data_IF_914733598408
#
_entry.id   IF_914733598408
#
_cell.length_a   1.000
_cell.length_b   1.000
_cell.length_c   1.000
_cell.angle_alpha   90.00
_cell.angle_beta   90.00
_cell.angle_gamma   90.00
#
_symmetry.space_group_name_H-M   'P 1'
#
loop_
_entity.id
_entity.type
_entity.pdbx_description
1 polymer ?
#
# COMPACT_ATOMS: atom_id res chain seq x y z
N UNK A 1 -5.73 28.44 -18.61
CA UNK A 1 -5.00 27.39 -18.56
C UNK A 1 -5.75 26.49 -20.07
N UNK A 2 -4.74 25.55 -20.39
CA UNK A 2 -5.16 24.45 -21.09
C UNK A 2 -5.49 23.16 -20.70
N UNK A 3 -5.60 22.20 -21.62
CA UNK A 3 -6.25 21.03 -21.04
C UNK A 3 -5.33 20.02 -20.33
N UNK A 4 -3.68 20.04 -20.07
CA UNK A 4 -3.01 19.66 -19.53
C UNK A 4 -2.45 19.74 -18.40
N UNK A 5 -2.49 21.16 -18.21
CA UNK A 5 -2.36 21.92 -16.86
C UNK A 5 -3.44 21.73 -16.16
N UNK A 6 -4.47 22.21 -16.84
CA UNK A 6 -5.45 22.85 -15.77
C UNK A 6 -6.42 21.93 -15.59
N UNK A 7 -6.41 20.47 -16.33
CA UNK A 7 -7.30 19.50 -15.86
C UNK A 7 -6.60 17.93 -15.94
N UNK A 8 -5.66 17.75 -16.51
CA UNK A 8 -5.00 16.20 -16.81
C UNK A 8 -4.19 16.05 -15.50
N UNK A 9 -3.54 17.15 -15.37
CA UNK A 9 -2.26 17.13 -14.17
C UNK A 9 -2.58 17.23 -12.72
N UNK A 10 -3.66 18.23 -12.62
CA UNK A 10 -4.56 17.76 -11.09
C UNK A 10 -5.33 16.60 -11.03
N UNK A 11 -5.67 16.32 -12.12
CA UNK A 11 -6.58 14.73 -11.76
C UNK A 11 -5.52 13.94 -11.69
N UNK A 12 -4.25 13.15 -12.47
CA UNK A 12 -3.94 12.44 -12.47
C UNK A 12 -2.92 12.69 -10.57
N UNK A 13 -2.46 13.76 -10.13
CA UNK A 13 -2.36 14.07 -8.59
C UNK A 13 -3.26 13.81 -7.46
N UNK A 14 -4.48 14.19 -7.56
CA UNK A 14 -5.15 13.64 -6.59
C UNK A 14 -6.12 11.84 -7.34
N UNK A 15 -5.58 11.24 -8.33
CA UNK A 15 -6.06 9.83 -8.05
C UNK A 15 -4.55 8.92 -7.67
N UNK A 16 -3.95 9.11 -7.81
CA UNK A 16 -2.43 8.85 -7.53
C UNK A 16 -1.70 8.99 -6.06
N UNK A 17 -1.85 8.27 -5.24
CA UNK A 17 -1.99 7.98 -3.74
C UNK A 17 -1.44 7.04 -2.93
N UNK A 18 -1.16 7.20 -1.72
CA UNK A 18 -0.56 6.52 -0.79
C UNK A 18 -1.11 4.53 -1.05
N UNK A 19 -1.88 4.56 -1.49
CA UNK A 19 -2.22 3.27 -1.69
C UNK A 19 -1.34 2.68 -3.11
N UNK A 20 -1.05 3.61 -3.75
CA UNK A 20 -0.44 2.85 -4.74
C UNK A 20 1.39 1.73 -3.75
N UNK A 21 1.44 3.15 -3.10
CA UNK A 21 2.73 2.40 -2.39
C UNK A 21 3.17 1.82 -1.48
N UNK A 22 1.74 2.22 -0.42
CA UNK A 22 1.52 1.02 0.78
C UNK A 22 0.89 0.11 0.83
N UNK A 23 0.15 -0.23 0.19
CA UNK A 23 -1.03 -1.14 0.07
C UNK A 23 -0.90 -1.91 -1.25
N UNK A 24 -0.80 -2.05 -2.41
CA UNK A 24 -0.52 -2.42 -3.63
C UNK A 24 -0.15 -3.57 -3.29
N UNK A 25 0.86 -3.57 -3.08
CA UNK A 25 1.99 -5.13 -2.84
C UNK A 25 1.11 -6.11 -2.42
N UNK A 26 0.57 -5.70 -0.42
CA UNK A 26 -0.12 -6.51 0.03
C UNK A 26 -1.48 -7.16 -0.20
N UNK A 27 -2.20 -6.09 -1.29
CA UNK A 27 -3.68 -6.34 -1.99
C UNK A 27 -2.71 -7.67 -3.25
N UNK A 28 -1.71 -7.13 -3.46
CA UNK A 28 -1.43 -8.30 -4.69
C UNK A 28 -0.92 -10.04 -3.83
N UNK A 29 -0.64 -9.65 -3.01
CA UNK A 29 -0.03 -10.83 -1.71
C UNK A 29 -0.83 -11.70 -1.32
N UNK A 30 -2.06 -10.90 -1.03
CA UNK A 30 -3.76 -11.88 -0.58
C UNK A 30 -4.50 -12.01 -1.14
N UNK A 31 -4.67 -11.26 -2.49
CA UNK A 31 -5.55 -12.02 -3.54
C UNK A 31 -4.98 -12.87 -4.22
N UNK A 32 -3.73 -12.46 -4.46
CA UNK A 32 -2.88 -12.73 -5.83
C UNK A 32 -2.99 -12.20 -7.33
N UNK A 33 -2.41 -12.40 -8.41
CA UNK A 33 -2.74 -11.73 -9.24
C UNK A 33 -3.71 -11.23 -9.91
N UNK A 34 -4.63 -12.48 -10.30
CA UNK A 34 -5.71 -12.65 -10.89
C UNK A 34 -7.09 -12.14 -10.45
N UNK A 35 -7.12 -12.48 -8.83
CA UNK A 35 -8.03 -11.30 -8.09
C UNK A 35 -7.95 -9.85 -7.86
N UNK A 36 -6.45 -9.76 -7.62
CA UNK A 36 -6.20 -8.35 -7.75
C UNK A 36 -6.37 -7.35 -9.71
N UNK A 37 -5.87 -8.37 -10.26
CA UNK A 37 -6.41 -7.71 -11.30
C UNK A 37 -7.38 -7.40 -11.77
N UNK A 38 -8.78 -8.16 -11.51
CA UNK A 38 -10.03 -8.30 -10.95
C UNK A 38 -10.60 -6.73 -10.44
N UNK A 39 -9.99 -6.77 -9.26
CA UNK A 39 -10.13 -5.62 -8.30
C UNK A 39 -9.86 -4.22 -9.04
N UNK A 40 -8.99 -4.02 -9.53
CA UNK A 40 -8.64 -2.92 -10.28
C UNK A 40 -9.42 -2.57 -11.46
N UNK A 41 -9.83 -3.70 -12.16
CA UNK A 41 -10.51 -3.29 -13.92
C UNK A 41 -11.93 -3.46 -13.02
N UNK A 42 -12.72 -3.60 -11.67
CA UNK A 42 -13.74 -3.17 -11.79
C UNK A 42 -13.97 -1.92 -10.75
N UNK A 43 -13.11 -1.27 -10.00
CA UNK A 43 -13.01 -0.55 -9.34
C UNK A 43 -12.79 1.20 -10.83
N UNK A 44 -11.75 0.67 -11.46
CA UNK A 44 -11.32 1.49 -12.84
C UNK A 44 -12.80 1.64 -13.85
N UNK A 45 -13.51 0.61 -14.14
CA UNK A 45 -14.45 0.49 -15.09
C UNK A 45 -15.69 1.78 -14.49
N UNK A 46 -15.77 1.36 -13.02
CA UNK A 46 -16.81 2.43 -12.45
C UNK A 46 -16.75 3.97 -12.73
N UNK A 47 -15.24 3.99 -12.46
CA UNK A 47 -15.07 5.33 -11.89
C UNK A 47 -14.63 5.87 -13.96
N UNK A 48 -14.32 5.55 -14.54
CA UNK A 48 -14.11 5.47 -16.23
C UNK A 48 -15.97 6.07 -16.61
N UNK A 49 -16.77 5.03 -16.21
CA UNK A 49 -18.18 5.29 -16.85
C UNK A 49 -18.87 6.56 -15.75
N UNK A 50 -18.50 6.92 -14.24
CA UNK A 50 -18.45 7.78 -13.90
C UNK A 50 -17.83 9.53 -14.45
N UNK A 51 -16.83 9.22 -15.12
CA UNK A 51 -16.18 10.12 -15.43
C UNK A 51 -16.95 10.19 -17.05
N UNK A 52 -17.20 9.73 -17.66
CA UNK A 52 -18.75 9.45 -19.29
C UNK A 52 -19.65 10.57 -18.72
N UNK A 53 -20.25 10.12 -17.63
CA UNK A 53 -21.43 10.98 -17.34
C UNK A 53 -21.20 12.17 -16.96
N UNK A 54 -19.94 12.40 -15.92
CA UNK A 54 -19.73 13.89 -16.05
C UNK A 54 -19.08 14.83 -16.77
N UNK A 55 -18.32 14.15 -17.67
CA UNK A 55 -18.69 14.76 -19.05
C UNK A 55 -19.70 15.55 -19.45
N UNK A 56 -20.59 14.46 -19.95
CA UNK A 56 -21.94 14.83 -20.14
C UNK A 56 -22.41 15.95 -19.67
N UNK A 57 -22.15 16.10 -18.11
CA UNK A 57 -22.24 17.18 -17.31
C UNK A 57 -21.72 18.69 -17.98
N UNK A 58 -20.57 18.23 -18.11
CA UNK A 58 -19.79 19.05 -18.14
C UNK A 58 -19.79 20.28 -19.65
N UNK A 59 -20.38 19.50 -20.50
CA UNK A 59 -20.82 19.43 -22.47
C UNK A 59 -21.94 20.45 -21.62
N UNK A 60 -23.08 20.33 -21.11
CA UNK A 60 -24.36 20.51 -21.02
C UNK A 60 -24.40 22.10 -20.55
N UNK A 61 -24.85 23.03 -21.30
CA UNK A 61 -24.77 24.56 -20.90
C UNK A 61 -23.31 25.14 -21.23
N UNK A 62 -23.54 26.63 -20.40
CA UNK A 62 -21.91 26.99 -20.04
C UNK A 62 -21.97 26.54 -18.77
N UNK A 63 -20.66 26.28 -19.02
CA UNK A 63 -19.96 25.74 -17.52
C UNK A 63 -19.69 27.27 -16.40
N UNK A 64 -19.89 26.80 -15.20
CA UNK A 64 -19.72 28.16 -14.46
C UNK A 64 -18.47 28.16 -14.12
N UNK A 65 -17.97 29.40 -13.64
CA UNK A 65 -16.70 29.62 -12.61
C UNK A 65 -17.44 29.26 -11.54
N UNK A 66 -16.86 28.23 -11.01
CA UNK A 66 -17.51 27.93 -9.81
C UNK A 66 -16.48 25.97 -9.10
N UNK A 67 -16.11 26.06 -9.83
CA UNK A 67 -15.66 24.14 -9.44
C UNK A 67 -16.55 22.93 -9.99
N UNK A 68 -16.33 21.81 -9.24
CA UNK A 68 -17.51 20.62 -9.54
C UNK A 68 -18.72 20.80 -8.64
N UNK A 69 -18.63 21.20 -7.60
CA UNK A 69 -20.08 21.58 -6.87
C UNK A 69 -21.00 22.44 -7.39
N UNK A 70 -20.69 23.49 -8.63
CA UNK A 70 -21.66 24.93 -9.24
C UNK A 70 -21.82 23.93 -10.50
N UNK A 71 -21.07 23.22 -11.28
CA UNK A 71 -20.92 22.94 -12.52
C UNK A 71 -22.31 21.61 -12.27
N UNK A 72 -22.29 20.99 -10.97
CA UNK A 72 -23.25 19.83 -10.88
C UNK A 72 -24.70 20.44 -10.43
N UNK A 73 -24.82 21.04 -9.69
CA UNK A 73 -26.41 21.81 -8.88
C UNK A 73 -26.38 22.77 -9.82
N UNK A 74 -25.86 22.99 -11.07
CA UNK A 74 -26.77 23.64 -11.99
C UNK A 74 -27.26 22.85 -13.29
N UNK A 75 -26.66 21.94 -13.44
CA UNK A 75 -27.12 21.07 -14.44
C UNK A 75 -28.03 19.70 -13.93
N UNK A 76 -28.16 19.60 -12.88
CA UNK A 76 -28.84 18.39 -12.13
C UNK A 76 -30.05 19.39 -10.82
N UNK A 77 -29.74 20.11 -11.04
CA UNK A 77 -30.72 20.91 -10.14
C UNK A 77 -30.19 21.44 -8.75
N UNK A 78 -30.80 21.84 -7.71
CA UNK A 78 -30.07 22.40 -6.00
C UNK A 78 -30.07 21.09 -5.33
N UNK A 79 -31.54 20.30 -5.85
CA UNK A 79 -31.68 18.96 -4.53
C UNK A 79 -30.39 17.96 -5.17
N UNK A 80 -30.41 17.42 -5.92
CA UNK A 80 -28.93 16.95 -6.80
C UNK A 80 -27.93 17.55 -6.04
N UNK A 81 -27.48 18.65 -6.40
CA UNK A 81 -26.19 19.51 -5.84
C UNK A 81 -25.98 19.52 -4.54
N UNK A 82 -27.12 19.45 -3.69
CA UNK A 82 -26.66 19.80 -2.00
C UNK A 82 -26.59 17.76 -2.09
N UNK A 83 -27.00 16.96 -2.56
CA UNK A 83 -26.24 15.57 -1.61
C UNK A 83 -25.34 15.59 -1.96
N UNK A 84 -25.14 15.20 -3.19
CA UNK A 84 -23.76 14.95 -3.89
C UNK A 84 -22.77 15.65 -3.13
N UNK A 85 -22.79 17.11 -3.23
CA UNK A 85 -22.09 17.92 -2.61
C UNK A 85 -21.75 17.46 -0.88
N UNK A 86 -22.46 17.19 -0.26
CA UNK A 86 -22.32 16.65 1.16
C UNK A 86 -21.92 15.53 1.04
N UNK A 87 -21.86 14.49 0.34
CA UNK A 87 -21.30 13.26 0.35
C UNK A 87 -19.84 13.15 -0.29
N UNK A 88 -19.67 13.91 -1.18
CA UNK A 88 -18.43 14.48 -1.54
C UNK A 88 -17.44 15.22 -0.43
N UNK A 89 -17.98 16.18 0.26
CA UNK A 89 -17.39 17.08 1.36
C UNK A 89 -16.90 15.77 2.38
N UNK A 90 -17.90 14.57 2.83
CA UNK A 90 -17.64 13.72 3.88
C UNK A 90 -16.62 12.84 3.38
N UNK A 91 -17.05 12.17 1.89
CA UNK A 91 -15.56 11.39 1.61
C UNK A 91 -14.08 12.27 1.42
N UNK A 92 -14.28 13.19 1.18
CA UNK A 92 -12.87 14.34 0.83
C UNK A 92 -12.48 14.35 2.52
N UNK A 93 -13.44 15.16 3.39
CA UNK A 93 -13.13 15.01 5.04
C UNK A 93 -12.17 13.38 5.49
N UNK A 94 -13.46 12.56 5.13
CA UNK A 94 -11.95 11.11 5.38
C UNK A 94 -10.92 10.56 5.00
N UNK A 95 -11.07 11.13 3.54
CA UNK A 95 -9.82 10.90 3.14
C UNK A 95 -8.52 11.96 3.12
N UNK A 96 -8.77 13.16 3.73
CA UNK A 96 -7.68 13.93 4.21
C UNK A 96 -7.16 13.00 5.75
N UNK A 97 -8.29 12.49 6.46
CA UNK A 97 -7.74 11.44 7.94
C UNK A 97 -7.02 10.70 6.87
N UNK A 98 -7.25 9.90 6.28
CA UNK A 98 -6.48 8.84 6.03
C UNK A 98 -4.87 8.92 5.48
N UNK A 99 -4.64 10.54 4.20
CA UNK A 99 -3.36 10.40 4.15
C UNK A 99 -2.68 10.50 4.92
N UNK A 100 -2.94 11.43 5.98
CA UNK A 100 -2.52 11.87 7.23
C UNK A 100 -2.20 10.89 8.06
N UNK A 101 -3.00 9.30 8.30
CA UNK A 101 -2.39 8.47 8.85
C UNK A 101 -1.46 7.73 8.15
N UNK A 102 -1.44 7.71 6.78
CA UNK A 102 -0.47 7.14 5.91
C UNK A 102 1.21 7.88 6.14
N UNK A 103 0.61 8.70 6.33
CA UNK A 103 1.91 9.75 6.27
C UNK A 103 2.64 9.25 7.55
N UNK A 104 1.56 8.91 8.75
CA UNK A 104 2.59 8.97 9.79
C UNK A 104 2.70 7.44 10.10
N UNK A 105 1.92 6.36 8.99
CA UNK A 105 2.48 5.14 9.33
C UNK A 105 4.12 5.11 9.01
N UNK A 106 4.52 5.84 7.44
CA UNK A 106 5.63 5.85 6.80
C UNK A 106 6.85 6.28 7.80
N UNK A 107 6.23 7.80 8.81
CA UNK A 107 7.25 8.58 9.65
C UNK A 107 7.57 7.51 10.40
N UNK A 108 6.58 6.37 10.66
CA UNK A 108 6.96 5.72 12.46
C UNK A 108 7.86 3.86 11.87
N UNK A 109 7.61 3.59 11.17
CA UNK A 109 7.95 2.40 10.31
C UNK A 109 9.12 2.62 9.61
N UNK A 110 9.40 3.36 9.03
CA UNK A 110 9.97 3.30 7.72
C UNK A 110 11.46 4.50 7.90
N UNK A 111 11.01 5.86 8.27
CA UNK A 111 11.75 6.84 8.40
C UNK A 111 12.46 7.09 10.40
N UNK A 112 11.90 6.80 11.31
CA UNK A 112 12.01 7.03 12.33
C UNK A 112 12.07 5.92 13.53
N UNK A 113 11.88 5.11 13.32
CA UNK A 113 11.21 4.00 14.44
C UNK A 113 11.64 4.09 15.67
N UNK A 114 13.26 4.87 16.29
CA UNK A 114 13.47 4.97 17.39
C UNK A 114 12.59 6.05 18.54
N UNK A 115 11.74 6.55 17.31
CA UNK A 115 11.02 7.98 17.92
C UNK A 115 9.45 7.42 18.78
N UNK A 116 9.06 6.55 18.56
CA UNK A 116 7.79 6.28 18.99
C UNK A 116 7.76 5.87 20.61
N UNK A 117 6.70 6.74 20.99
CA UNK A 117 6.66 7.51 22.31
C UNK A 117 6.42 6.18 23.26
N UNK A 118 4.73 5.50 22.91
CA UNK A 118 4.69 4.31 23.32
C UNK A 118 5.26 3.21 23.18
N UNK A 119 6.10 2.38 23.52
CA UNK A 119 7.06 1.36 23.45
C UNK A 119 6.33 0.29 24.15
N UNK A 120 5.56 -1.08 23.57
CA UNK A 120 5.39 -1.82 23.82
C UNK A 120 6.78 -3.14 24.50
N UNK A 121 6.36 -3.33 25.58
CA UNK A 121 7.77 -4.18 25.91
C UNK A 121 7.36 -5.68 25.96
N UNK A 122 5.79 -6.19 25.49
CA UNK A 122 5.48 -7.24 25.30
C UNK A 122 5.26 -7.07 23.63
N UNK A 123 4.93 -8.25 23.00
CA UNK A 123 4.62 -8.62 21.72
C UNK A 123 2.78 -8.22 21.66
N UNK A 124 2.46 -8.92 22.95
CA UNK A 124 0.52 -8.73 22.17
C UNK A 124 0.12 -7.34 22.48
N UNK A 125 0.72 -6.53 22.91
CA UNK A 125 0.68 -4.93 23.10
C UNK A 125 1.35 -4.10 21.72
N UNK A 126 1.62 -4.71 20.88
CA UNK A 126 2.51 -4.18 19.79
C UNK A 126 1.60 -3.20 19.11
N UNK A 127 0.63 -4.07 18.84
CA UNK A 127 -0.54 -3.59 18.16
C UNK A 127 -1.18 -2.13 18.47
N UNK A 128 -1.32 -2.11 19.88
CA UNK A 128 -1.66 -1.07 20.66
C UNK A 128 -1.08 -0.15 21.03
N UNK A 129 -0.14 0.00 21.07
CA UNK A 129 0.89 0.72 21.59
C UNK A 129 1.34 1.67 19.58
N UNK A 130 0.96 0.84 19.08
CA UNK A 130 1.19 1.41 17.79
C UNK A 130 0.00 2.43 17.31
N UNK A 131 -1.07 1.74 17.62
CA UNK A 131 -2.41 2.62 17.85
C UNK A 131 -2.35 4.12 18.16
N UNK A 132 -1.91 3.60 19.43
CA UNK A 132 -1.61 5.04 20.16
C UNK A 132 -0.75 6.21 19.56
N UNK A 133 0.31 5.28 19.34
CA UNK A 133 1.76 6.65 18.51
C UNK A 133 1.13 6.93 17.15
N UNK A 134 -0.15 6.47 16.40
CA UNK A 134 -0.28 7.29 15.42
C UNK A 134 -1.82 8.18 15.61
N UNK A 135 -2.27 7.81 17.02
CA UNK A 135 -3.16 8.91 17.51
C UNK A 135 -2.44 10.27 17.87
N UNK A 136 -1.48 10.12 18.80
CA UNK A 136 -0.25 11.45 19.27
C UNK A 136 -0.31 12.33 18.27
N UNK A 137 0.83 11.32 17.24
CA UNK A 137 1.33 11.99 15.75
C UNK A 137 0.23 12.32 14.67
N UNK A 138 -0.38 11.65 14.70
CA UNK A 138 -1.62 12.49 13.36
C UNK A 138 -2.62 13.52 14.32
N UNK A 139 -2.96 13.80 15.12
CA UNK A 139 -3.55 14.66 15.80
C UNK A 139 -2.51 15.92 15.81
N UNK A 140 -1.79 15.83 16.37
CA UNK A 140 -0.44 16.94 15.46
C UNK A 140 -0.20 17.33 14.56
N UNK A 141 0.00 16.07 13.37
CA UNK A 141 -0.15 16.85 12.06
C UNK A 141 -0.95 16.82 11.66
N UNK A 142 -2.52 16.68 12.08
CA UNK A 142 -3.61 17.37 11.24
C UNK A 142 -3.57 18.52 11.85
N UNK A 143 -2.99 18.92 13.09
CA UNK A 143 -3.37 20.29 13.79
C UNK A 143 -2.16 21.54 13.04
N UNK A 144 -0.88 21.00 12.24
CA UNK A 144 0.01 21.65 11.83
C UNK A 144 -0.62 21.57 10.59
N UNK A 145 -1.36 20.66 9.98
CA UNK A 145 -2.06 21.08 8.50
C UNK A 145 -2.58 22.27 8.56
N UNK A 146 -3.50 21.88 9.69
CA UNK A 146 -4.91 23.12 9.63
C UNK A 146 -4.46 24.74 9.57
N UNK A 147 -3.13 24.69 10.37
CA UNK A 147 -2.35 26.05 10.45
C UNK A 147 -1.65 26.13 9.38
N UNK A 148 -1.41 25.42 8.65
CA UNK A 148 -0.65 25.71 6.77
C UNK A 148 -2.01 25.96 6.15
N UNK A 149 -2.64 25.83 5.80
CA UNK A 149 -3.98 26.25 5.39
C UNK A 149 -4.92 27.19 5.81
N UNK A 150 -4.65 27.68 7.46
CA UNK A 150 -5.17 29.03 7.33
C UNK A 150 -4.35 29.81 7.18
N UNK A 151 -2.46 29.94 7.27
CA UNK A 151 -1.75 30.91 6.68
C UNK A 151 -2.10 30.98 5.34
N UNK A 152 -2.52 30.55 4.46
CA UNK A 152 -2.20 30.73 3.38
C UNK A 152 -2.02 29.29 2.10
N UNK A 153 -3.46 29.19 1.20
CA UNK A 153 -3.80 27.92 0.92
C UNK A 153 -2.63 28.45 -1.33
N UNK A 154 -2.48 30.17 -1.18
CA UNK A 154 -1.60 30.38 -2.02
C UNK A 154 -0.25 29.58 -2.22
N UNK A 155 0.58 29.10 -1.37
CA UNK A 155 1.64 28.67 -1.04
C UNK A 155 1.46 26.90 -1.75
N UNK A 156 0.66 26.54 -1.21
CA UNK A 156 0.04 24.88 -1.16
C UNK A 156 -0.18 25.18 -2.84
N UNK A 157 -0.48 26.01 -3.49
CA UNK A 157 -1.21 25.74 -4.95
C UNK A 157 0.21 26.08 -5.39
N UNK A 158 1.15 26.64 -5.52
CA UNK A 158 1.86 26.85 -6.25
C UNK A 158 3.24 25.70 -6.00
N UNK A 159 3.05 25.18 -4.80
CA UNK A 159 4.26 23.70 -4.62
C UNK A 159 3.11 22.02 -5.35
N UNK A 160 1.85 22.65 -5.91
CA UNK A 160 1.61 21.33 -6.21
C UNK A 160 2.33 20.44 -7.55
N UNK A 161 3.00 21.70 -8.71
CA UNK A 161 3.47 21.12 -9.54
C UNK A 161 4.77 19.63 -9.06
N UNK A 162 5.44 20.56 -7.88
CA UNK A 162 6.83 19.48 -7.16
C UNK A 162 6.10 18.33 -6.96
N UNK A 163 5.16 18.46 -6.01
CA UNK A 163 4.72 17.18 -5.14
C UNK A 163 4.10 16.33 -6.76
N UNK A 164 3.22 16.73 -7.94
CA UNK A 164 3.47 15.47 -8.59
C UNK A 164 4.68 15.41 -9.23
N UNK A 165 5.56 15.51 -8.78
CA UNK A 165 7.03 15.22 -9.77
C UNK A 165 7.49 14.36 -9.20
N UNK A 166 7.43 14.36 -7.62
CA UNK A 166 7.61 13.29 -7.01
C UNK A 166 7.08 12.02 -7.32
N UNK A 167 5.78 12.36 -7.38
CA UNK A 167 4.79 11.16 -7.30
C UNK A 167 5.51 10.45 -8.43
N UNK A 168 5.53 11.25 -9.51
CA UNK A 168 5.74 10.69 -11.61
C UNK A 168 7.17 9.81 -10.96
N UNK A 169 8.24 10.52 -10.60
CA UNK A 169 9.50 10.20 -10.08
C UNK A 169 9.55 8.80 -9.47
N UNK A 170 8.77 8.59 -8.39
CA UNK A 170 8.83 7.35 -7.77
C UNK A 170 8.26 6.44 -8.98
N UNK A 171 6.92 6.83 -9.53
CA UNK A 171 6.49 5.85 -10.58
C UNK A 171 7.75 5.07 -11.47
N UNK A 172 8.45 5.95 -11.95
CA UNK A 172 9.64 5.99 -12.69
C UNK A 172 10.21 4.66 -12.30
N UNK A 173 10.89 5.18 -10.96
CA UNK A 173 11.99 4.34 -9.93
C UNK A 173 11.28 2.81 -9.91
N UNK A 174 10.32 2.57 -9.73
CA UNK A 174 9.58 1.05 -9.78
C UNK A 174 9.33 0.79 -10.64
N UNK A 175 8.98 1.30 -12.57
CA UNK A 175 9.70 0.55 -13.57
C UNK A 175 10.92 0.37 -13.89
N UNK A 176 11.75 1.49 -13.61
CA UNK A 176 13.11 1.07 -13.75
C UNK A 176 14.16 -0.29 -12.75
N UNK A 177 13.41 0.04 -11.18
CA UNK A 177 13.44 -0.88 -10.10
C UNK A 177 13.39 -2.43 -11.30
N UNK A 178 12.23 -2.89 -11.66
CA UNK A 178 11.14 -3.45 -12.21
C UNK A 178 12.20 -4.20 -13.34
N UNK A 179 12.69 -3.22 -14.36
CA UNK A 179 13.53 -3.16 -15.46
C UNK A 179 15.18 -3.90 -15.05
N UNK A 180 15.80 -3.71 -14.23
CA UNK A 180 16.72 -3.66 -13.35
C UNK A 180 17.27 -5.17 -13.03
N UNK A 181 15.75 -5.74 -12.23
CA UNK A 181 15.24 -7.17 -11.60
C UNK A 181 15.84 -8.61 -13.06
N UNK A 182 15.27 -7.65 -14.32
CA UNK A 182 15.91 -8.59 -15.71
C UNK A 182 17.14 -8.90 -15.84
N UNK A 183 18.50 -8.20 -15.55
CA UNK A 183 19.48 -8.21 -15.56
C UNK A 183 20.32 -8.61 -14.10
N UNK A 184 19.75 -8.13 -12.80
CA UNK A 184 20.36 -7.97 -11.95
C UNK A 184 19.53 -8.14 -10.81
N UNK A 185 19.08 -9.08 -10.25
CA UNK A 185 17.91 -9.00 -9.10
C UNK A 185 18.83 -8.81 -8.16
N UNK A 186 18.13 -7.90 -6.96
CA UNK A 186 18.62 -7.29 -5.94
C UNK A 186 18.97 -8.12 -5.04
N UNK A 187 20.03 -7.80 -3.93
CA UNK A 187 19.87 -9.18 -2.50
C UNK A 187 19.16 -8.38 -1.43
N UNK A 188 18.30 -9.28 -1.57
CA UNK A 188 17.44 -9.26 -0.76
C UNK A 188 17.42 -10.79 0.03
N UNK A 189 17.89 -11.40 1.22
CA UNK A 189 17.59 -12.76 1.56
C UNK A 189 16.16 -12.69 2.70
N UNK A 190 15.38 -13.60 2.64
CA UNK A 190 14.11 -13.53 3.88
C UNK A 190 14.79 -15.17 4.24
N UNK A 191 14.87 -15.53 5.47
CA UNK A 191 15.02 -16.21 6.47
C UNK A 191 13.53 -17.11 6.31
N UNK A 192 13.74 -18.62 6.18
CA UNK A 192 12.76 -19.23 6.14
C UNK A 192 12.77 -20.65 7.85
N UNK A 193 11.72 -20.72 8.29
CA UNK A 193 11.73 -21.95 9.41
C UNK A 193 10.86 -23.30 8.93
N UNK A 194 11.68 -24.28 7.99
CA UNK A 194 10.45 -24.89 6.91
C UNK A 194 9.56 -24.38 6.02
N UNK A 195 8.18 -23.90 6.55
CA UNK A 195 7.56 -23.76 5.75
C UNK A 195 7.52 -21.98 5.79
N UNK A 196 7.51 -21.67 7.42
CA UNK A 196 6.89 -20.54 8.09
C UNK A 196 8.27 -19.07 7.68
N UNK A 197 7.34 -17.90 7.56
CA UNK A 197 8.49 -16.78 7.28
C UNK A 197 9.03 -16.34 8.77
N UNK A 198 9.88 -15.98 8.94
CA UNK A 198 10.49 -15.32 10.08
C UNK A 198 10.78 -13.62 9.86
N UNK A 199 10.52 -13.02 10.50
CA UNK A 199 10.68 -11.56 10.93
C UNK A 199 12.36 -11.03 11.19
N UNK A 200 12.94 -10.72 10.18
CA UNK A 200 14.28 -10.41 10.53
C UNK A 200 14.73 -9.29 11.57
N UNK A 201 13.90 -9.02 12.24
CA UNK A 201 14.56 -7.51 13.48
C UNK A 201 15.49 -7.83 14.29
N UNK A 202 15.20 -9.39 14.68
CA UNK A 202 15.73 -9.18 16.20
C UNK A 202 17.35 -10.35 16.30
N UNK A 203 17.28 -10.78 14.84
CA UNK A 203 18.88 -11.39 14.44
C UNK A 203 19.20 -11.24 12.92
N UNK A 204 20.72 -10.75 12.65
CA UNK A 204 21.48 -10.82 11.16
C UNK A 204 21.78 -11.86 10.62
N UNK A 205 21.67 -13.22 11.36
CA UNK A 205 22.21 -14.64 10.66
C UNK A 205 21.03 -15.77 10.20
N UNK A 206 20.50 -15.92 9.40
CA UNK A 206 19.26 -17.42 9.07
C UNK A 206 20.27 -18.94 9.42
N UNK A 207 20.57 -18.40 10.56
CA UNK A 207 21.44 -20.53 10.68
C UNK A 207 21.56 -20.38 12.32
N UNK A 208 20.81 -21.75 12.78
CA UNK A 208 20.66 -22.41 14.14
C UNK A 208 22.40 -22.66 14.46
N UNK A 209 23.13 -22.61 14.00
CA UNK A 209 24.59 -22.41 14.88
C UNK A 209 25.74 -22.06 13.66
N UNK A 210 26.57 -21.18 14.18
CA UNK A 210 27.57 -20.79 13.38
C UNK A 210 29.37 -21.14 14.04
N UNK A 211 29.87 -21.94 12.95
CA UNK A 211 31.59 -21.98 13.18
C UNK A 211 32.36 -21.24 13.53
N UNK A 212 32.60 -20.74 14.67
CA UNK A 212 33.94 -19.67 14.44
C UNK A 212 34.89 -20.71 15.44
N UNK A 213 36.03 -21.02 14.45
CA UNK A 213 37.14 -20.81 15.33
C UNK A 213 37.51 -22.77 15.48
N UNK A 214 36.39 -23.12 14.68
CA UNK A 214 36.40 -24.36 14.65
C UNK A 214 35.55 -25.28 16.32
N UNK A 215 34.95 -23.94 16.66
CA UNK A 215 33.73 -24.55 18.51
C UNK A 215 32.32 -23.44 17.30
N UNK A 216 31.37 -24.75 17.64
CA UNK A 216 29.62 -24.57 17.65
C UNK A 216 28.87 -23.55 18.47
N UNK A 217 29.01 -22.35 18.04
CA UNK A 217 28.19 -21.41 18.84
C UNK A 217 26.91 -21.55 18.31
N UNK A 218 25.77 -21.36 19.40
CA UNK A 218 24.50 -20.82 18.82
C UNK A 218 24.13 -19.38 18.39
N UNK A 219 23.71 -19.25 17.47
CA UNK A 219 23.22 -17.91 17.08
C UNK A 219 22.12 -17.17 17.44
N UNK A 220 21.58 -15.89 17.32
CA UNK A 220 20.93 -15.33 17.84
C UNK A 220 19.13 -15.33 17.67
N UNK A 221 19.14 -16.04 16.54
CA UNK A 221 18.23 -17.02 16.40
C UNK A 221 17.88 -18.11 17.17
N UNK A 222 18.86 -18.91 17.61
CA UNK A 222 18.69 -19.96 19.03
C UNK A 222 18.12 -19.60 19.90
N UNK A 223 18.74 -17.95 20.85
CA UNK A 223 18.04 -18.15 21.65
C UNK A 223 16.20 -17.21 21.46
N UNK A 224 15.69 -17.22 20.68
CA UNK A 224 14.33 -16.87 20.69
C UNK A 224 13.76 -17.98 20.28
N UNK A 225 14.11 -19.10 19.97
CA UNK A 225 13.11 -20.73 19.74
C UNK A 225 13.85 -21.83 21.25
N UNK A 226 14.72 -21.31 21.63
CA UNK A 226 15.42 -22.37 22.91
C UNK A 226 15.56 -21.30 24.56
N UNK A 227 15.71 -22.30 24.98
CA UNK A 227 15.35 -21.48 26.61
C UNK A 227 16.75 -21.39 27.17
N UNK A 228 17.57 -21.79 26.66
CA UNK A 228 19.22 -21.13 27.05
C UNK A 228 20.30 -21.51 25.59
N UNK A 229 21.11 -20.71 25.77
CA UNK A 229 22.44 -20.36 24.53
C UNK A 229 23.21 -21.70 24.41
N UNK A 230 22.70 -22.50 25.51
CA UNK A 230 24.17 -23.85 25.50
C UNK A 230 23.18 -25.01 23.83
N UNK A 231 23.92 -25.64 23.69
CA UNK A 231 23.31 -26.73 22.55
C UNK A 231 22.60 -27.74 23.04
N UNK A 232 22.60 -28.13 24.74
CA UNK A 232 21.94 -29.00 25.36
C UNK A 232 20.36 -28.22 25.67
N UNK A 233 20.10 -27.14 25.31
CA UNK A 233 18.64 -26.39 25.74
C UNK A 233 17.33 -27.16 25.18
N UNK A 234 16.17 -26.99 25.77
CA UNK A 234 15.01 -27.46 25.25
C UNK A 234 14.37 -26.60 24.80
N UNK A 235 14.54 -26.92 23.21
CA UNK A 235 13.76 -25.94 22.19
C UNK A 235 12.24 -26.63 21.66
N UNK A 236 12.39 -25.69 21.41
CA UNK A 236 10.59 -25.72 19.94
C UNK A 236 10.79 -27.11 19.52
N UNK A 237 9.68 -27.91 19.39
CA UNK A 237 9.87 -28.97 18.54
C UNK A 237 9.58 -28.59 16.92
N UNK A 238 9.55 -27.77 16.52
CA UNK A 238 8.90 -27.07 15.23
C UNK A 238 10.37 -26.86 14.81
N UNK A 239 10.85 -25.78 15.81
CA UNK A 239 12.35 -25.86 15.54
C UNK A 239 13.52 -26.96 15.24
N UNK A 240 13.05 -28.09 16.32
CA UNK A 240 14.28 -28.88 16.08
C UNK A 240 14.05 -29.74 14.38
N UNK A 241 12.65 -29.94 14.17
CA UNK A 241 12.05 -31.04 12.97
C UNK A 241 12.27 -30.30 12.00
N UNK A 242 12.35 -29.01 11.67
CA UNK A 242 12.51 -28.27 10.34
C UNK A 242 13.87 -27.63 10.46
N UNK A 243 14.00 -27.69 8.91
CA UNK A 243 15.55 -26.74 8.59
C UNK A 243 15.27 -25.53 8.40
N UNK A 244 16.06 -24.27 8.15
CA UNK A 244 16.22 -23.27 7.98
C UNK A 244 16.64 -22.93 6.51
N UNK A 245 15.94 -22.17 6.08
CA UNK A 245 16.53 -21.87 4.24
C UNK A 245 16.71 -20.41 4.25
N UNK A 246 17.34 -20.07 3.65
CA UNK A 246 17.55 -18.43 3.02
C UNK A 246 17.09 -18.51 1.48
N UNK A 247 15.92 -17.88 1.63
CA UNK A 247 15.45 -17.82 -0.36
C UNK A 247 15.49 -16.19 0.21
N UNK A 248 15.79 -16.00 -1.44
CA UNK A 248 16.17 -14.65 -2.24
C UNK A 248 14.36 -13.52 -2.58
N UNK A 249 13.74 -12.78 -1.73
CA UNK A 249 12.89 -12.24 -1.67
C UNK A 249 12.53 -11.54 -2.99
N UNK A 250 12.71 -11.04 -3.53
CA UNK A 250 12.85 -10.64 -5.35
C UNK A 250 13.79 -11.10 -5.94
N UNK A 251 13.23 -12.17 -6.27
CA UNK A 251 14.30 -13.30 -7.36
C UNK A 251 14.21 -12.67 -8.75
N UNK A 252 13.81 -11.40 -9.45
CA UNK A 252 13.21 -10.70 -10.65
C UNK A 252 11.84 -11.51 -11.44
N UNK A 253 12.10 -10.87 -12.35
CA UNK A 253 11.10 -11.03 -13.60
C UNK A 253 11.23 -12.28 -14.15
N UNK A 254 12.81 -12.77 -14.63
CA UNK A 254 12.85 -13.87 -15.06
C UNK A 254 12.65 -15.28 -14.39
N UNK A 255 12.56 -15.42 -12.70
CA UNK A 255 12.50 -16.55 -11.80
C UNK A 255 11.21 -17.41 -11.83
N UNK A 256 10.03 -16.75 -12.75
CA UNK A 256 8.86 -17.33 -13.04
C UNK A 256 8.01 -17.71 -11.35
N UNK A 257 8.28 -16.68 -11.06
CA UNK A 257 7.24 -16.48 -9.14
C UNK A 257 5.99 -16.20 -9.67
N UNK A 258 6.18 -15.44 -10.94
CA UNK A 258 4.44 -15.36 -11.50
C UNK A 258 3.31 -16.47 -11.24
N UNK A 259 3.52 -17.59 -11.36
CA UNK A 259 2.91 -18.91 -11.39
C UNK A 259 2.58 -18.92 -9.74
N UNK A 260 3.73 -18.63 -8.84
CA UNK A 260 3.45 -18.73 -7.93
C UNK A 260 2.11 -18.19 -7.25
N UNK A 261 2.43 -16.78 -7.41
CA UNK A 261 1.44 -15.75 -6.94
C UNK A 261 0.23 -15.66 -7.97
N UNK A 262 -0.34 -16.45 -9.00
CA UNK A 262 -0.95 -16.29 -9.35
C UNK A 262 -2.56 -16.26 -8.43
N UNK A 263 -2.87 -16.88 -7.51
CA UNK A 263 -4.43 -17.20 -6.91
C UNK A 263 -3.64 -16.88 -5.10
N UNK A 264 -4.45 -15.90 -4.79
CA UNK A 264 -4.28 -15.71 -3.24
C UNK A 264 -4.92 -16.81 -2.53
N UNK A 265 -3.92 -16.35 -1.16
CA UNK A 265 -4.75 -16.64 -0.11
C UNK A 265 -5.20 -16.04 1.12
N UNK A 266 -6.80 -16.41 0.94
CA UNK A 266 -7.01 -15.61 2.08
C UNK A 266 -7.40 -16.06 3.77
N UNK A 267 -6.73 -15.79 4.69
CA UNK A 267 -6.28 -16.01 5.92
C UNK A 267 -7.75 -15.09 6.99
N UNK A 268 -7.81 -15.49 7.84
CA UNK A 268 -8.52 -14.72 9.33
C UNK A 268 -6.88 -14.37 10.24
N UNK A 269 -7.37 -13.35 10.78
CA UNK A 269 -6.13 -12.70 11.25
C UNK A 269 -5.43 -13.62 12.39
N UNK A 270 -4.48 -13.79 12.93
CA UNK A 270 -3.23 -14.43 12.98
C UNK A 270 -2.82 -15.32 12.55
N UNK A 271 -2.94 -15.95 11.50
CA UNK A 271 -2.67 -17.13 10.32
C UNK A 271 -1.47 -16.51 9.95
N UNK A 272 -0.50 -17.53 9.80
CA UNK A 272 1.25 -17.75 10.11
C UNK A 272 1.05 -17.43 7.96
N UNK A 273 2.05 -16.73 7.74
CA UNK A 273 2.75 -16.49 6.34
C UNK A 273 3.36 -17.97 5.96
N UNK A 274 3.08 -18.88 5.49
CA UNK A 274 3.70 -19.88 4.98
C UNK A 274 3.56 -20.08 3.26
N UNK A 275 5.01 -20.42 2.88
CA UNK A 275 5.32 -20.92 1.26
C UNK A 275 4.81 -22.03 1.16
N UNK A 276 4.10 -22.58 -0.12
CA UNK A 276 3.67 -23.93 -0.36
C UNK A 276 4.52 -24.50 -1.23
N UNK A 277 5.43 -24.30 -1.76
CA UNK A 277 5.94 -24.93 -2.26
C UNK A 277 7.26 -25.39 -1.35
N UNK A 278 7.48 -25.18 -0.44
CA UNK A 278 8.22 -26.08 0.80
C UNK A 278 7.98 -26.88 1.61
N UNK A 279 8.68 -27.96 1.92
CA UNK A 279 8.34 -28.93 2.57
C UNK A 279 8.77 -28.81 4.23
N UNK A 280 7.67 -29.01 5.05
CA UNK A 280 7.78 -29.13 6.65
C UNK A 280 7.29 -30.12 7.07
N UNK A 281 7.48 -30.76 8.69
CA UNK A 281 6.68 -31.46 9.03
C UNK A 281 5.98 -30.76 9.91
N UNK A 282 4.82 -31.38 9.87
CA UNK A 282 3.47 -30.52 11.21
C UNK A 282 3.62 -30.62 12.59
N UNK A 283 3.99 -29.92 13.38
CA UNK A 283 3.79 -30.30 14.55
C UNK A 283 2.34 -29.69 15.14
N UNK A 284 1.55 -30.62 16.27
CA UNK A 284 0.64 -30.62 17.05
C UNK A 284 0.13 -29.00 17.56
N UNK A 285 1.24 -28.74 18.56
CA UNK A 285 0.88 -27.36 19.51
C UNK A 285 1.61 -26.26 19.34
N UNK A 286 0.52 -25.31 18.12
CA UNK A 286 1.26 -23.78 17.67
C UNK A 286 0.90 -22.95 18.69
N UNK A 287 0.42 -23.46 20.08
CA UNK A 287 -0.44 -22.19 21.33
C UNK A 287 0.42 -21.14 20.95
N UNK A 288 2.01 -21.65 21.34
CA UNK A 288 3.27 -19.88 21.67
C UNK A 288 3.86 -19.71 20.40
N UNK A 289 3.08 -19.97 19.24
CA UNK A 289 3.98 -19.37 18.06
C UNK A 289 3.40 -17.75 18.21
N UNK A 290 2.61 -17.40 18.42
CA UNK A 290 2.07 -15.81 19.01
C UNK A 290 3.15 -14.85 19.25
N UNK A 291 4.47 -15.36 20.26
CA UNK A 291 5.72 -14.78 21.09
C UNK A 291 6.50 -14.70 20.05
N UNK A 292 6.59 -15.89 19.26
CA UNK A 292 7.94 -16.06 18.29
C UNK A 292 7.92 -14.86 17.13
N UNK A 293 9.09 -15.14 16.34
CA UNK A 293 9.72 -13.99 15.53
C UNK A 293 8.50 -14.60 14.48
N UNK A 294 7.77 -14.91 14.17
CA UNK A 294 6.86 -15.38 13.09
C UNK A 294 5.77 -14.14 12.38
N UNK A 295 5.94 -14.30 11.12
CA UNK A 295 4.80 -13.09 10.72
C UNK A 295 3.66 -13.94 9.91
N UNK A 296 2.56 -13.12 10.83
CA UNK A 296 1.14 -13.44 11.11
C UNK A 296 0.57 -12.41 10.11
N UNK A 297 -0.63 -12.68 9.79
CA UNK A 297 -1.60 -11.39 9.03
C UNK A 297 -2.34 -10.79 10.06
N UNK A 298 -2.00 -9.81 9.84
CA UNK A 298 -2.62 -8.73 10.84
C UNK A 298 -4.09 -8.56 11.01
N UNK A 299 -5.19 -9.00 9.77
CA UNK A 299 -6.41 -8.61 9.69
C UNK A 299 -7.04 -9.79 9.08
N UNK A 300 -8.01 -10.46 9.19
CA UNK A 300 -9.08 -10.88 8.50
C UNK A 300 -8.88 -10.88 6.93
N UNK A 301 -8.77 -11.58 6.09
CA UNK A 301 -8.73 -11.07 4.61
C UNK A 301 -10.12 -11.59 3.97
N UNK A 302 -10.57 -11.06 3.00
CA UNK A 302 -11.41 -11.48 2.27
C UNK A 302 -11.66 -10.37 0.97
N UNK A 303 -12.31 -11.18 -0.34
CA UNK A 303 -12.43 -10.01 -1.46
C UNK A 303 -12.90 -8.95 -1.01
N UNK A 304 -14.32 -9.00 -0.89
CA UNK A 304 -14.60 -7.33 -0.54
C UNK A 304 -13.76 -6.32 0.63
N UNK A 305 -13.71 -7.02 0.96
CA UNK A 305 -12.69 -5.95 2.45
C UNK A 305 -11.13 -5.52 1.44
N UNK A 306 -10.99 -6.23 0.29
CA UNK A 306 -9.49 -6.16 -0.34
C UNK A 306 -10.21 -5.01 -1.21
N UNK A 307 -11.57 -5.26 -2.33
CA UNK A 307 -11.69 -3.78 -2.82
C UNK A 307 -12.37 -2.75 -2.01
N UNK A 308 -12.54 -2.58 -0.91
CA UNK A 308 -12.60 -1.79 0.09
C UNK A 308 -11.30 -0.74 0.45
N UNK A 309 -10.46 -1.37 0.45
CA UNK A 309 -9.43 -1.04 0.44
C UNK A 309 -8.48 -0.14 -0.91
N UNK A 310 -8.48 -1.14 -1.37
CA UNK A 310 -8.37 -0.34 -2.90
C UNK A 310 -8.99 0.98 -3.66
N UNK A 311 -10.11 0.65 -3.33
CA UNK A 311 -11.42 1.89 -3.52
C UNK A 311 -10.89 3.43 -3.99
N UNK A 312 -10.34 3.87 -3.08
CA UNK A 312 -9.71 5.31 -2.32
C UNK A 312 -8.30 5.25 -3.27
N UNK A 313 -8.13 4.29 -4.11
CA UNK A 313 -7.23 4.88 -5.37
C UNK A 313 -7.75 5.03 -6.41
N UNK A 314 -8.56 5.00 -6.93
CA UNK A 314 -9.23 5.60 -8.23
C UNK A 314 -10.15 6.56 -8.18
N UNK A 315 -10.28 7.17 -6.74
CA UNK A 315 -11.13 8.41 -6.68
C UNK A 315 -10.50 9.73 -7.37
N UNK A 316 -11.09 10.70 -6.58
CA UNK A 316 -10.29 12.11 -7.02
C UNK A 316 -10.63 12.15 -8.77
N UNK A 317 -11.47 11.63 -9.25
CA UNK A 317 -11.92 12.25 -10.55
C UNK A 317 -12.95 13.49 -10.83
N UNK A 318 -13.49 14.31 -9.71
CA UNK A 318 -13.49 15.35 -9.98
C UNK A 318 -12.60 16.36 -9.69
N UNK A 319 -11.23 16.35 -9.27
CA UNK A 319 -10.37 17.45 -8.98
C UNK A 319 -9.95 17.83 -10.58
N UNK A 320 -10.51 17.35 -11.68
CA UNK A 320 -10.42 17.92 -13.32
C UNK A 320 -11.35 19.12 -12.98
N UNK A 321 -12.42 19.28 -12.57
CA UNK A 321 -13.58 20.09 -12.80
C UNK A 321 -13.07 21.55 -11.67
N UNK A 322 -12.19 20.98 -10.80
CA UNK A 322 -12.02 22.33 -10.01
C UNK A 322 -11.59 23.52 -9.95
N UNK A 323 -11.01 23.72 -11.16
CA UNK A 323 -10.36 24.86 -12.06
C UNK A 323 -10.91 25.40 -13.10
N UNK A 324 -12.22 25.04 -13.41
CA UNK A 324 -13.48 25.30 -14.66
C UNK A 324 -13.23 26.81 -14.75
N UNK A 325 -13.09 27.76 -13.58
CA UNK A 325 -13.19 29.07 -14.19
C UNK A 325 -11.99 29.92 -15.22
N UNK A 326 -10.98 28.89 -14.96
CA UNK A 326 -9.77 29.30 -15.39
C UNK A 326 -9.04 28.52 -16.80
N UNK A 327 -9.90 27.91 -16.91
CA UNK A 327 -10.10 27.33 -18.67
C UNK A 327 -10.82 27.82 -19.84
N UNK A 328 -9.66 27.81 -20.75
CA UNK A 328 -9.73 28.99 -22.44
C UNK A 328 -11.01 28.26 -22.59
N UNK A 329 -11.36 26.39 -22.93
CA UNK A 329 -12.33 26.04 -23.01
C UNK A 329 -12.48 24.57 -22.52
N UNK A 330 -13.38 24.74 -21.14
CA UNK A 330 -14.04 24.37 -20.33
C UNK A 330 -14.48 22.66 -21.15
N UNK A 331 -15.55 23.56 -21.66
CA UNK A 331 -16.60 22.14 -22.34
C UNK A 331 -15.66 21.32 -22.86
N UNK A 332 -14.78 21.58 -23.60
CA UNK A 332 -13.43 20.43 -24.30
C UNK A 332 -12.58 19.70 -23.39
N UNK A 333 -11.91 20.81 -22.21
CA UNK A 333 -10.52 20.35 -21.76
C UNK A 333 -10.94 19.56 -20.90
N UNK A 334 -12.60 19.60 -20.25
CA UNK A 334 -12.77 18.98 -18.78
C UNK A 334 -13.04 17.02 -18.77
N UNK A 335 -13.43 16.99 -20.20
CA UNK A 335 -13.92 15.67 -20.70
C UNK A 335 -12.71 14.96 -21.38
N UNK A 336 -11.85 15.13 -22.17
CA UNK A 336 -10.45 14.87 -22.40
C UNK A 336 -9.53 14.90 -21.54
N UNK A 337 -9.47 15.81 -20.44
CA UNK A 337 -8.43 15.64 -19.63
C UNK A 337 -8.70 15.09 -18.24
N UNK A 338 -9.92 14.82 -17.87
CA UNK A 338 -9.95 13.55 -16.84
C UNK A 338 -10.24 12.18 -17.81
N UNK A 339 -10.74 11.70 -18.73
CA UNK A 339 -10.73 10.39 -19.22
C UNK A 339 -9.30 9.94 -19.53
N UNK A 340 -8.42 10.73 -19.99
CA UNK A 340 -6.50 10.52 -20.26
C UNK A 340 -6.42 10.56 -19.06
N UNK A 341 -6.58 10.95 -17.90
CA UNK A 341 -6.27 10.59 -16.33
C UNK A 341 -6.49 9.28 -15.85
N UNK A 342 -7.46 9.28 -16.05
CA UNK A 342 -8.09 7.88 -15.85
C UNK A 342 -7.21 6.72 -16.11
N UNK A 343 -7.55 6.92 -17.79
CA UNK A 343 -6.89 6.08 -18.56
C UNK A 343 -4.98 5.59 -17.95
N UNK A 344 -4.41 6.79 -18.08
CA UNK A 344 -3.28 6.71 -17.38
C UNK A 344 -3.25 6.35 -16.39
N UNK A 345 -3.96 6.46 -15.24
CA UNK A 345 -3.73 5.56 -14.04
C UNK A 345 -4.07 4.46 -13.78
N UNK A 346 -5.07 4.27 -14.38
CA UNK A 346 -5.51 2.58 -14.81
C UNK A 346 -4.84 2.30 -15.50
N UNK A 347 -3.85 2.19 -16.32
CA UNK A 347 -2.87 1.87 -16.50
C UNK A 347 -1.28 1.90 -15.43
N UNK A 348 -1.60 2.18 -15.32
CA UNK A 348 0.14 2.35 -14.09
C UNK A 348 -0.63 1.16 -12.86
N UNK A 349 -1.86 1.28 -12.56
CA UNK A 349 -2.37 0.03 -11.55
C UNK A 349 -1.98 -1.36 -11.96
N UNK A 350 -2.93 -1.41 -13.16
CA UNK A 350 -2.93 -2.68 -13.75
C UNK A 350 -1.22 -3.44 -14.36
N UNK A 351 -0.45 -2.30 -14.62
CA UNK A 351 0.54 -2.87 -15.04
C UNK A 351 1.41 -3.42 -13.44
N UNK A 352 1.36 -2.57 -12.52
CA UNK A 352 2.15 -2.38 -11.36
C UNK A 352 1.70 -3.92 -10.59
N UNK A 353 0.51 -4.28 -10.67
CA UNK A 353 -0.10 -5.19 -10.34
C UNK A 353 0.46 -6.59 -11.00
N UNK A 354 0.74 -6.59 -12.29
CA UNK A 354 1.65 -7.84 -12.76
C UNK A 354 3.17 -7.81 -12.70
N UNK A 355 4.01 -6.36 -12.49
CA UNK A 355 4.93 -6.75 -12.17
C UNK A 355 5.39 -6.99 -10.86
N UNK A 356 4.79 -6.38 -9.57
CA UNK A 356 4.63 -6.93 -8.35
C UNK A 356 4.55 -8.40 -8.36
N UNK A 357 3.65 -9.50 -8.82
CA UNK A 357 3.29 -10.58 -8.54
C UNK A 357 4.33 -11.36 -9.45
N UNK A 358 4.87 -10.20 -10.45
CA UNK A 358 5.90 -11.03 -11.06
C UNK A 358 7.53 -11.46 -11.03
N UNK A 359 7.77 -10.07 -9.85
CA UNK A 359 9.19 -10.17 -9.30
C UNK A 359 9.47 -10.30 -8.00
N UNK A 360 8.19 -10.63 -7.41
CA UNK A 360 8.13 -10.15 -5.49
C UNK A 360 7.98 -11.68 -4.98
N UNK A 361 8.34 -12.17 -4.42
CA UNK A 361 8.01 -13.55 -3.57
C UNK A 361 6.90 -13.30 -2.78
N UNK A 362 6.26 -14.23 -2.49
CA UNK A 362 4.94 -14.27 -2.19
C UNK A 362 4.55 -14.45 -0.61
N UNK A 363 5.24 -14.65 0.15
CA UNK A 363 5.57 -14.58 1.47
C UNK A 363 5.95 -12.73 1.84
N UNK A 364 6.47 -12.02 1.02
CA UNK A 364 7.02 -11.20 0.92
C UNK A 364 6.26 -9.62 0.90
N UNK A 365 5.25 -10.50 0.07
CA UNK A 365 4.28 -9.25 -0.85
C UNK A 365 2.70 -9.79 0.44
N UNK A 366 2.98 -11.03 1.02
CA UNK A 366 2.02 -10.55 2.00
C UNK A 366 1.91 -10.27 3.74
N UNK A 367 3.24 -9.48 3.68
CA UNK A 367 3.51 -8.54 4.97
C UNK A 367 3.56 -7.36 4.67
N UNK A 368 3.00 -6.80 5.34
CA UNK A 368 2.50 -5.54 5.30
C UNK A 368 3.77 -4.13 5.49
#
# INVERSE_FOLDING_TARGET
MGTFIGVYLPCMQNILGVILFLRLTWIVGTAGIMESFAIVVMCCTCTMLTAISMSAIATNGVVPAGGSYYMISRSLGPEFGGAVGLCFYLGTTFAGSMYILGTIEILLTYIVPNTAVFVAEKKEDETEAMLNNMRVYGTCCLALMALVVFVGVKYVNKLALVFLACVVLSIMAIYAGVIKTIIEPPNYPICLLGNRSLQNHNFEKCMKTEVIKNVTYTTELWKLFCGSPHLNATCDEYFTLNNLTEIQGIPGLLSGVIKDNMWGEYGPSGMLVEKKNQSSVPVQDNSRDIYKPYIFNDISTFFTLLVGIYFPSVTGIMAGSNRSGDLRDAQRSIPIGTILAIATTSFIYMTCVVLFGACIEGVVLRDK
#
